data_IF_092190947799
#
_entry.id   IF_092190947799
#
_cell.length_a   1.000
_cell.length_b   1.000
_cell.length_c   1.000
_cell.angle_alpha   90.00
_cell.angle_beta   90.00
_cell.angle_gamma   90.00
#
_symmetry.space_group_name_H-M   'P 1'
#
loop_
_entity.id
_entity.type
_entity.pdbx_description
1 polymer ?
#
# COMPACT_ATOMS: atom_id res chain seq x y z
N UNK A 1 -8.65 16.93 -11.80
CA UNK A 1 -7.87 17.49 -10.71
C UNK A 1 -7.42 15.74 -10.23
N UNK A 2 -6.52 15.05 -11.02
CA UNK A 2 -5.40 14.26 -10.41
C UNK A 2 -4.59 14.14 -8.84
N UNK A 3 -4.34 15.36 -9.27
CA UNK A 3 -3.26 15.80 -7.91
C UNK A 3 -3.67 16.04 -6.55
N UNK A 4 -4.98 16.35 -6.61
CA UNK A 4 -5.34 16.35 -5.07
C UNK A 4 -5.32 15.45 -4.82
N UNK A 5 -5.88 14.32 -5.38
CA UNK A 5 -6.58 12.82 -4.81
C UNK A 5 -4.69 12.28 -4.75
N UNK A 6 -3.95 12.22 -5.41
CA UNK A 6 -2.68 11.81 -5.33
C UNK A 6 -2.12 12.10 -4.02
N UNK A 7 -2.43 13.40 -4.03
CA UNK A 7 -1.90 14.07 -2.27
C UNK A 7 -2.57 14.02 -1.29
N UNK A 8 -3.34 12.85 -1.44
CA UNK A 8 -4.29 12.47 0.41
C UNK A 8 -3.39 11.48 0.35
N UNK A 9 -2.83 10.49 -0.25
CA UNK A 9 -1.88 9.56 -0.19
C UNK A 9 -0.67 10.04 1.06
N UNK A 10 0.29 10.60 0.23
CA UNK A 10 1.39 11.22 1.37
C UNK A 10 0.93 11.76 2.98
N UNK A 11 -0.05 13.01 2.99
CA UNK A 11 -0.69 13.24 3.80
C UNK A 11 -1.06 12.01 4.51
N UNK A 12 -1.63 11.16 4.20
CA UNK A 12 -2.25 9.91 5.29
C UNK A 12 -1.12 9.39 6.21
N UNK A 13 0.01 8.85 5.07
CA UNK A 13 1.30 8.52 5.44
C UNK A 13 1.95 9.23 6.53
N UNK A 14 2.48 10.61 6.43
CA UNK A 14 2.91 11.31 7.13
C UNK A 14 2.37 11.40 8.84
N UNK A 15 0.72 12.06 8.49
CA UNK A 15 0.26 11.83 9.79
C UNK A 15 0.10 10.47 10.89
N UNK A 16 0.16 9.03 9.69
CA UNK A 16 0.16 8.08 10.09
C UNK A 16 1.09 7.23 10.78
N UNK A 17 2.23 7.86 10.17
CA UNK A 17 3.53 7.20 9.84
C UNK A 17 4.04 8.01 10.99
N UNK A 18 3.60 9.40 11.90
CA UNK A 18 4.14 9.93 12.94
C UNK A 18 3.53 9.06 14.14
N UNK A 19 2.16 8.82 14.07
CA UNK A 19 1.91 7.89 15.40
C UNK A 19 2.22 6.44 14.97
N UNK A 20 2.36 5.86 14.17
CA UNK A 20 2.78 4.33 13.79
C UNK A 20 4.57 4.20 14.48
N UNK A 21 4.80 5.03 14.44
CA UNK A 21 6.42 5.57 14.81
C UNK A 21 6.66 5.57 16.42
N UNK A 22 5.40 6.19 16.75
CA UNK A 22 5.66 6.24 18.48
C UNK A 22 5.35 4.41 19.14
N UNK A 23 4.86 3.47 18.41
CA UNK A 23 4.45 2.73 18.40
C UNK A 23 5.41 1.27 17.98
N UNK A 24 6.78 2.07 17.00
CA UNK A 24 8.24 1.06 16.62
C UNK A 24 8.37 -0.13 17.70
N UNK A 25 8.67 0.33 19.20
CA UNK A 25 8.80 -0.76 20.23
C UNK A 25 8.12 -1.91 19.77
N UNK A 26 6.98 -2.39 19.42
CA UNK A 26 6.52 -3.36 19.37
C UNK A 26 6.95 -4.32 17.50
N UNK A 27 7.61 -3.50 16.98
CA UNK A 27 8.09 -3.89 15.63
C UNK A 27 8.45 -4.44 15.19
N UNK A 28 9.73 -4.83 16.06
CA UNK A 28 10.76 -5.85 15.73
C UNK A 28 10.37 -7.73 16.37
N UNK A 29 9.26 -7.75 16.91
CA UNK A 29 8.60 -9.42 17.48
C UNK A 29 8.08 -9.94 16.57
N UNK A 30 7.19 -9.32 15.53
CA UNK A 30 6.63 -9.98 14.44
C UNK A 30 6.37 -9.48 13.48
N UNK A 31 6.96 -9.31 12.55
CA UNK A 31 7.20 -9.08 11.02
C UNK A 31 6.16 -9.95 9.92
N UNK A 32 5.76 -10.79 10.56
CA UNK A 32 4.93 -11.52 9.63
C UNK A 32 3.64 -11.12 10.03
N UNK A 33 2.76 -10.45 11.46
CA UNK A 33 1.96 -10.28 11.69
C UNK A 33 1.57 -8.73 11.21
N UNK A 34 2.44 -7.77 10.80
CA UNK A 34 2.80 -6.42 10.39
C UNK A 34 2.28 -6.59 9.04
N UNK A 35 3.06 -7.55 8.74
CA UNK A 35 3.11 -7.66 6.85
C UNK A 35 1.34 -8.62 6.57
N UNK A 36 0.81 -9.17 7.65
CA UNK A 36 -0.11 -9.44 6.92
C UNK A 36 -1.66 -8.59 7.36
N UNK A 37 -1.41 -7.68 8.54
CA UNK A 37 -1.87 -6.68 9.31
C UNK A 37 -2.10 -5.53 7.65
N UNK A 38 -1.07 -5.49 7.48
CA UNK A 38 -0.76 -4.64 5.95
C UNK A 38 -1.61 -4.81 5.16
N UNK A 39 -1.62 -6.37 4.64
CA UNK A 39 -2.06 -7.05 3.68
C UNK A 39 -3.62 -6.86 3.86
N UNK A 40 -4.05 -6.99 5.17
CA UNK A 40 -5.60 -7.25 5.60
C UNK A 40 -6.26 -5.57 5.51
N UNK A 41 -5.48 -4.71 5.86
CA UNK A 41 -6.09 -3.50 5.66
C UNK A 41 -6.12 -2.58 3.80
N UNK A 42 -5.24 -3.04 2.84
CA UNK A 42 -5.00 -3.47 1.59
C UNK A 42 -6.56 -3.65 1.04
N UNK A 43 -6.77 -4.64 1.94
CA UNK A 43 -8.07 -5.78 1.51
C UNK A 43 -9.17 -5.25 1.60
N UNK A 44 -9.10 -4.45 2.53
CA UNK A 44 -10.52 -3.65 3.72
C UNK A 44 -10.59 -2.34 2.57
N UNK A 45 -9.58 -1.81 1.90
CA UNK A 45 -9.55 -0.40 1.03
C UNK A 45 -10.19 -0.95 -0.41
N UNK A 46 -9.87 -1.73 -0.82
CA UNK A 46 -10.95 -2.40 -2.15
C UNK A 46 -12.06 -2.77 -1.72
N UNK A 47 -12.41 -3.35 -0.40
CA UNK A 47 -14.01 -3.68 -0.19
C UNK A 47 -14.62 -2.22 -0.20
N UNK A 48 -13.96 -1.36 0.76
CA UNK A 48 -14.73 0.00 0.80
C UNK A 48 -14.86 0.90 -0.70
N UNK A 49 -13.98 0.61 -1.89
CA UNK A 49 -14.20 1.06 -2.66
C UNK A 49 -15.52 0.47 -3.82
N UNK A 50 -15.54 -1.17 -3.13
CA UNK A 50 -16.48 -1.57 -4.10
C UNK A 50 -17.49 -1.06 -3.03
N UNK A 51 -18.02 -0.79 -1.89
CA UNK A 51 -19.54 -0.86 -1.54
C UNK A 51 -19.41 1.23 -1.89
N UNK A 52 -18.23 1.99 -2.09
CA UNK A 52 -18.68 2.91 -2.75
C UNK A 52 -19.46 3.02 -4.07
N UNK A 53 -18.98 1.99 -5.21
CA UNK A 53 -19.49 2.04 -6.12
C UNK A 53 -21.03 1.57 -6.09
N UNK A 54 -20.90 0.29 -5.17
CA UNK A 54 -22.84 0.01 -4.97
C UNK A 54 -23.56 1.25 -4.35
N UNK A 55 -23.33 1.90 -3.63
CA UNK A 55 -23.82 2.97 -3.14
C UNK A 55 -23.82 4.53 -4.03
N UNK A 56 -23.30 4.33 -5.40
CA UNK A 56 -23.19 5.17 -6.41
C UNK A 56 -24.50 5.62 -7.10
N UNK A 57 -24.67 7.08 -6.57
CA UNK A 57 -26.38 7.87 -7.29
C UNK A 57 -26.13 8.21 -8.93
N UNK A 58 -26.63 8.05 -9.50
CA UNK A 58 -26.34 8.60 -11.11
C UNK A 58 -24.91 8.86 -11.28
N UNK A 59 -24.35 7.67 -11.53
CA UNK A 59 -22.80 7.76 -11.44
C UNK A 59 -21.63 8.31 -10.59
N UNK A 60 -21.75 9.16 -9.76
CA UNK A 60 -21.45 9.54 -9.02
C UNK A 60 -21.06 9.46 -7.56
N UNK A 61 -19.89 9.00 -7.51
CA UNK A 61 -19.13 8.35 -5.73
C UNK A 61 -19.20 9.56 -4.97
N UNK A 62 -19.52 9.52 -4.12
CA UNK A 62 -18.89 10.92 -2.82
C UNK A 62 -17.69 10.62 -2.60
N UNK A 63 -17.44 11.96 -2.57
CA UNK A 63 -14.86 11.57 -2.85
C UNK A 63 -14.97 11.62 -0.99
N UNK A 64 -15.79 10.96 -0.21
CA UNK A 64 -15.76 10.96 1.27
C UNK A 64 -15.38 9.25 1.06
N UNK A 65 -15.26 8.71 0.19
CA UNK A 65 -15.06 6.82 -0.12
C UNK A 65 -14.00 6.98 -0.20
N UNK A 66 -12.81 7.72 -1.17
CA UNK A 66 -12.23 7.70 -1.40
C UNK A 66 -11.19 8.59 -0.89
N UNK A 67 -11.55 9.30 -0.16
CA UNK A 67 -10.32 9.71 0.99
C UNK A 67 -10.23 8.77 2.38
N UNK A 68 -11.13 8.35 2.59
CA UNK A 68 -11.41 6.94 3.61
C UNK A 68 -10.53 5.74 3.27
N UNK A 69 -11.01 5.14 1.34
CA UNK A 69 -9.99 3.89 1.32
C UNK A 69 -8.48 4.23 1.16
N UNK A 70 -7.97 5.43 0.87
CA UNK A 70 -6.68 5.86 0.16
C UNK A 70 -6.00 6.45 1.88
N UNK A 71 -6.54 6.36 2.58
CA UNK A 71 -6.22 6.83 4.42
C UNK A 71 -5.62 5.45 4.76
N UNK A 72 -6.83 4.49 4.41
CA UNK A 72 -6.65 3.26 4.63
C UNK A 72 -5.35 2.69 3.84
N UNK A 73 -5.29 2.59 2.62
CA UNK A 73 -4.55 2.30 2.02
C UNK A 73 -2.92 2.64 2.56
N UNK A 74 -2.98 3.94 2.82
CA UNK A 74 -1.80 4.54 3.58
C UNK A 74 -1.05 4.15 4.92
N UNK A 75 -2.13 3.52 5.69
CA UNK A 75 -2.06 2.68 6.61
C UNK A 75 -1.42 1.15 6.25
N UNK A 76 -1.97 0.55 5.18
CA UNK A 76 -0.84 -0.64 4.62
C UNK A 76 0.35 -0.59 4.23
N UNK A 77 0.56 0.52 3.34
CA UNK A 77 1.62 0.74 2.69
C UNK A 77 3.16 1.31 3.54
N UNK A 78 3.14 1.82 4.99
CA UNK A 78 3.37 2.23 5.88
C UNK A 78 4.27 0.87 6.47
N UNK A 79 3.30 0.05 6.63
CA UNK A 79 3.59 -1.58 7.37
C UNK A 79 4.26 -2.18 6.61
N UNK A 80 4.25 -2.21 4.64
CA UNK A 80 4.45 -3.48 4.32
C UNK A 80 5.74 -2.49 4.09
N UNK A 81 5.86 -1.21 3.35
CA UNK A 81 6.78 -0.70 2.56
C UNK A 81 8.44 -1.31 3.44
N UNK A 82 8.33 -0.29 4.32
CA UNK A 82 9.91 -0.52 5.44
C UNK A 82 10.46 -2.02 5.62
N UNK A 83 9.09 -2.66 5.84
CA UNK A 83 9.13 -4.27 6.24
C UNK A 83 9.24 -4.78 4.78
N UNK A 84 9.33 -4.83 3.86
CA UNK A 84 9.55 -5.67 2.39
C UNK A 84 11.17 -5.49 2.18
N UNK A 85 11.64 -3.96 2.59
CA UNK A 85 12.94 -3.63 2.37
C UNK A 85 13.65 -4.36 3.24
N UNK A 86 13.70 -4.32 4.41
CA UNK A 86 14.04 -4.77 5.28
C UNK A 86 14.55 -6.21 5.31
N UNK A 87 13.51 -6.72 4.96
CA UNK A 87 13.48 -8.20 5.11
C UNK A 87 14.16 -8.93 3.57
N UNK A 88 14.40 -7.97 2.42
CA UNK A 88 15.17 -7.54 1.36
C UNK A 88 16.61 -8.22 2.11
N UNK A 89 16.91 -6.79 2.66
CA UNK A 89 18.62 -6.43 3.45
C UNK A 89 19.27 -7.99 4.31
N UNK A 90 17.90 -8.08 4.95
CA UNK A 90 18.40 -9.49 6.21
C UNK A 90 18.31 -10.57 5.94
N UNK A 91 17.57 -11.19 4.88
CA UNK A 91 18.14 -12.05 4.00
C UNK A 91 19.15 -12.28 2.99
N UNK A 92 19.61 -11.04 2.48
CA UNK A 92 20.78 -10.84 1.66
C UNK A 92 22.42 -10.96 1.87
N UNK A 93 23.08 -12.10 0.97
CA UNK A 93 24.40 -12.30 1.55
C UNK A 93 24.99 -10.97 1.37
N UNK A 94 26.16 -10.90 2.41
CA UNK A 94 27.06 -9.95 1.96
C UNK A 94 27.44 -9.09 0.95
N UNK A 95 27.84 -9.93 -0.12
CA UNK A 95 28.73 -10.13 -1.20
C UNK A 95 26.84 -9.51 -2.45
N UNK A 96 26.18 -9.78 -2.40
CA UNK A 96 24.89 -9.46 -3.43
C UNK A 96 24.19 -8.77 -2.84
N UNK A 97 24.29 -7.76 -2.02
CA UNK A 97 23.19 -6.83 -1.30
C UNK A 97 22.25 -5.91 -2.48
N UNK A 98 23.51 -5.73 -3.89
CA UNK A 98 23.07 -4.89 -4.72
C UNK A 98 22.29 -5.73 -5.73
N UNK A 99 22.16 -6.95 -5.81
CA UNK A 99 21.29 -7.93 -6.90
C UNK A 99 20.08 -8.43 -5.87
N UNK A 100 20.32 -8.28 -4.88
CA UNK A 100 18.48 -8.61 -4.26
C UNK A 100 17.72 -7.70 -4.29
N UNK A 101 18.39 -5.98 -3.96
CA UNK A 101 17.54 -4.62 -4.45
C UNK A 101 16.98 -4.87 -5.52
N UNK A 102 17.96 -5.37 -6.41
CA UNK A 102 17.87 -5.26 -7.86
C UNK A 102 16.46 -6.12 -8.58
N UNK A 103 16.62 -7.23 -7.52
CA UNK A 103 15.35 -7.88 -7.59
C UNK A 103 14.02 -7.61 -7.21
N UNK A 104 14.28 -7.00 -5.72
CA UNK A 104 13.19 -6.35 -5.23
C UNK A 104 12.55 -5.17 -6.20
N UNK A 105 13.11 -4.30 -6.85
CA UNK A 105 13.07 -3.18 -7.74
C UNK A 105 12.23 -4.06 -8.88
N UNK A 106 12.70 -5.14 -9.32
CA UNK A 106 12.12 -5.82 -10.68
C UNK A 106 10.99 -6.28 -10.21
N UNK A 107 10.67 -6.69 -8.75
CA UNK A 107 9.47 -7.23 -8.89
C UNK A 107 8.13 -6.46 -8.60
N UNK A 108 8.84 -5.04 -8.03
CA UNK A 108 8.29 -3.76 -8.22
C UNK A 108 7.79 -3.67 -9.45
N UNK A 109 8.46 -3.59 -10.41
CA UNK A 109 8.26 -3.75 -11.92
C UNK A 109 7.02 -4.39 -12.52
N UNK A 110 7.45 -5.57 -12.09
CA UNK A 110 6.49 -7.15 -12.52
C UNK A 110 4.93 -6.38 -12.36
N UNK A 111 4.78 -5.86 -11.00
CA UNK A 111 3.63 -5.75 -10.04
C UNK A 111 2.67 -4.21 -11.00
N UNK A 112 3.62 -3.39 -11.40
CA UNK A 112 2.60 -2.39 -12.26
C UNK A 112 2.55 -2.94 -13.19
N UNK A 113 3.65 -3.90 -14.07
CA UNK A 113 3.08 -4.48 -15.86
C UNK A 113 1.81 -5.19 -15.49
N UNK A 114 1.51 -6.57 -14.19
CA UNK A 114 0.04 -7.01 -13.94
C UNK A 114 -1.04 -5.73 -13.94
N UNK A 115 -0.51 -4.52 -12.95
CA UNK A 115 -1.72 -3.85 -12.57
C UNK A 115 -2.16 -3.24 -13.63
N UNK A 116 -1.57 -3.03 -14.52
CA UNK A 116 -1.44 -2.26 -16.28
C UNK A 116 -2.52 -3.46 -17.05
N UNK A 117 -2.29 -4.58 -17.00
CA UNK A 117 -3.05 -5.80 -17.40
C UNK A 117 -4.62 -6.12 -17.10
N UNK A 118 -4.58 -5.62 -15.54
CA UNK A 118 -6.07 -5.82 -15.15
C UNK A 118 -6.31 -4.30 -15.09
N UNK A 119 -6.09 -3.37 -15.47
CA UNK A 119 -6.72 -1.89 -15.77
C UNK A 119 -7.65 -2.22 -17.01
N UNK A 120 -6.38 -2.73 -18.46
CA UNK A 120 -6.78 -3.14 -19.23
C UNK A 120 -8.09 -3.41 -19.27
N UNK A 121 -8.41 -4.55 -18.55
CA UNK A 121 -9.93 -5.46 -18.54
C UNK A 121 -10.52 -4.83 -17.95
N UNK A 122 -10.53 -3.74 -17.44
CA UNK A 122 -11.24 -2.95 -17.08
C UNK A 122 -12.03 -2.07 -17.79
N UNK A 123 -11.49 -1.79 -19.03
CA UNK A 123 -11.83 -1.20 -19.71
C UNK A 123 -12.85 -1.54 -20.82
N UNK A 124 -12.78 -3.09 -21.39
CA UNK A 124 -13.70 -3.95 -21.75
C UNK A 124 -14.97 -4.31 -21.42
#
# INVERSE_FOLDING_TARGET
>A
PASVSQAINPVSIIILGSLFGMFSKFRKKDATAIFAFGLFTISICFFILYTGCLNANDGKVNYLYLIAAISIMGLGELCVAPLVQEQAILLSPKNAKGALMGMMILSLAFSNLIGMAVSNSMLV
#
